data_IF_565201273458
#
_entry.id   IF_565201273458
#
_cell.length_a   1.000
_cell.length_b   1.000
_cell.length_c   1.000
_cell.angle_alpha   90.00
_cell.angle_beta   90.00
_cell.angle_gamma   90.00
#
_symmetry.space_group_name_H-M   'P 1'
#
loop_
_entity.id
_entity.type
_entity.pdbx_description
1 polymer ?
#
# COMPACT_ATOMS: atom_id res chain seq x y z
N UNK A 1 -21.50 -9.80 31.39
CA UNK A 1 -21.07 -9.20 29.95
C UNK A 1 -21.94 -8.05 29.75
N UNK A 2 -21.05 -6.75 29.96
CA UNK A 2 -21.40 -4.83 29.77
C UNK A 2 -21.28 -5.05 28.68
N UNK A 3 -21.37 -4.66 27.72
CA UNK A 3 -21.23 -4.15 26.05
C UNK A 3 -22.13 -3.15 26.26
N UNK A 4 -21.65 -1.88 25.80
CA UNK A 4 -22.84 -0.10 25.94
C UNK A 4 -23.29 -1.08 25.03
N UNK A 5 -24.12 -0.13 24.21
CA UNK A 5 -25.05 0.30 23.55
C UNK A 5 -24.10 0.39 21.91
N UNK A 6 -24.44 -0.81 20.50
CA UNK A 6 -23.63 -0.46 19.72
C UNK A 6 -23.55 1.06 19.36
N UNK A 7 -22.29 1.55 19.00
CA UNK A 7 -21.98 2.34 18.28
C UNK A 7 -22.84 2.92 17.33
N UNK A 8 -23.52 3.40 16.32
CA UNK A 8 -24.45 3.19 15.54
C UNK A 8 -23.29 4.18 14.50
N UNK A 9 -22.65 3.42 13.49
CA UNK A 9 -21.60 3.94 12.86
C UNK A 9 -22.07 4.33 11.37
N UNK A 10 -22.26 5.70 11.11
CA UNK A 10 -22.99 6.20 10.55
C UNK A 10 -22.14 5.87 8.98
N UNK A 11 -22.49 5.64 8.27
CA UNK A 11 -22.59 5.22 6.78
C UNK A 11 -21.23 6.56 5.85
N UNK A 12 -20.58 5.69 5.67
CA UNK A 12 -19.35 6.46 4.95
C UNK A 12 -19.49 6.37 3.62
N UNK A 13 -19.35 7.64 3.14
CA UNK A 13 -19.85 8.06 2.26
C UNK A 13 -18.82 8.19 0.93
N UNK A 14 -17.83 8.11 1.44
CA UNK A 14 -16.24 8.07 0.80
C UNK A 14 -15.66 6.45 0.66
N UNK A 15 -16.47 5.43 1.27
CA UNK A 15 -15.95 4.26 1.02
C UNK A 15 -15.88 3.66 -0.26
N UNK A 16 -16.74 3.72 -1.11
CA UNK A 16 -16.75 3.12 -2.58
C UNK A 16 -15.57 3.96 -3.64
N UNK A 17 -15.28 5.18 -2.75
CA UNK A 17 -13.70 5.67 -3.45
C UNK A 17 -12.42 5.20 -3.29
N UNK A 18 -11.97 5.28 -1.97
CA UNK A 18 -11.36 4.39 -0.98
C UNK A 18 -11.05 3.03 -1.42
N UNK A 19 -12.19 2.67 -1.48
CA UNK A 19 -11.70 1.07 -2.62
C UNK A 19 -10.82 0.81 -3.45
N UNK A 20 -11.55 1.71 -4.33
CA UNK A 20 -10.81 1.75 -5.62
C UNK A 20 -9.41 2.71 -5.81
N UNK A 21 -9.21 3.22 -5.23
CA UNK A 21 -8.05 3.90 -4.74
C UNK A 21 -6.81 2.83 -4.02
N UNK A 22 -7.79 2.01 -3.13
CA UNK A 22 -6.71 0.70 -2.64
C UNK A 22 -6.31 -0.42 -3.62
N UNK A 23 -7.49 -0.67 -4.48
CA UNK A 23 -7.50 -1.19 -5.62
C UNK A 23 -5.71 -0.70 -6.73
N UNK A 24 -6.40 -0.08 -7.06
CA UNK A 24 -5.40 0.79 -8.13
C UNK A 24 -3.53 0.85 -7.49
N UNK A 25 -3.55 1.20 -6.12
CA UNK A 25 -2.30 0.78 -5.58
C UNK A 25 -2.13 -0.28 -5.02
N UNK A 26 -2.86 -1.36 -5.01
CA UNK A 26 -2.41 -2.86 -4.60
C UNK A 26 -1.95 -3.60 -6.18
N UNK A 27 -2.81 -3.11 -7.22
CA UNK A 27 -2.41 -4.06 -8.58
C UNK A 27 -0.89 -2.96 -8.94
N UNK A 28 -0.84 -1.94 -8.79
CA UNK A 28 0.60 -1.40 -8.99
C UNK A 28 1.61 -2.24 -8.35
N UNK A 29 1.49 -2.03 -7.22
CA UNK A 29 2.45 -3.10 -6.07
C UNK A 29 2.64 -4.40 -6.45
N UNK A 30 1.44 -5.06 -6.90
CA UNK A 30 1.44 -6.67 -7.44
C UNK A 30 2.58 -6.89 -8.45
N UNK A 31 2.35 -5.76 -9.30
CA UNK A 31 3.16 -5.97 -10.44
C UNK A 31 4.84 -6.01 -10.45
N UNK A 32 4.71 -4.01 -9.50
CA UNK A 32 6.35 -4.80 -9.32
C UNK A 32 6.97 -5.70 -8.38
N UNK A 33 6.21 -6.17 -7.22
CA UNK A 33 6.21 -7.19 -6.90
C UNK A 33 6.71 -8.98 -7.79
N UNK A 34 5.42 -8.56 -8.47
CA UNK A 34 5.53 -9.93 -9.61
C UNK A 34 7.03 -10.05 -10.37
N UNK A 35 7.47 -8.46 -10.49
CA UNK A 35 8.36 -8.70 -11.30
C UNK A 35 10.04 -9.23 -10.41
N UNK A 36 9.88 -9.14 -9.39
CA UNK A 36 10.66 -9.19 -8.24
C UNK A 36 10.74 -10.75 -8.57
N UNK A 37 9.64 -11.45 -7.98
CA UNK A 37 9.94 -12.26 -8.18
C UNK A 37 10.15 -13.13 -9.06
N UNK A 38 9.30 -13.39 -10.65
CA UNK A 38 10.03 -13.41 -11.65
C UNK A 38 11.22 -13.33 -11.77
N UNK A 39 12.16 -12.12 -11.76
CA UNK A 39 13.98 -12.74 -11.77
C UNK A 39 14.23 -13.62 -10.96
N UNK A 40 14.17 -13.65 -9.50
CA UNK A 40 14.43 -14.12 -8.70
C UNK A 40 13.74 -15.78 -8.96
N UNK A 41 13.40 -16.08 -9.66
CA UNK A 41 12.83 -17.75 -10.63
C UNK A 41 13.44 -17.65 -11.23
N UNK A 42 13.30 -16.78 -12.94
CA UNK A 42 14.20 -17.22 -13.64
C UNK A 42 15.42 -16.81 -13.82
N UNK A 43 16.33 -15.76 -12.98
CA UNK A 43 17.84 -15.21 -13.48
C UNK A 43 18.05 -14.80 -11.82
N UNK A 44 18.27 -15.94 -11.01
CA UNK A 44 18.73 -15.78 -9.48
C UNK A 44 20.30 -15.14 -9.83
N UNK A 45 21.06 -15.43 -10.48
CA UNK A 45 22.94 -14.95 -11.40
C UNK A 45 22.13 -13.18 -11.20
N UNK A 46 21.34 -12.61 -11.29
CA UNK A 46 21.17 -11.31 -11.56
C UNK A 46 20.85 -10.67 -10.57
N UNK A 47 20.57 -11.43 -9.24
CA UNK A 47 19.92 -11.18 -7.96
C UNK A 47 21.26 -11.07 -7.07
N UNK A 48 22.32 -11.99 -7.51
CA UNK A 48 23.37 -11.77 -7.06
C UNK A 48 24.56 -10.92 -7.17
N UNK A 49 24.22 -10.42 -7.72
CA UNK A 49 25.22 -8.59 -8.37
C UNK A 49 25.11 -7.75 -7.49
N UNK A 50 26.53 -7.39 -6.97
CA UNK A 50 26.57 -6.16 -5.68
C UNK A 50 26.25 -4.97 -6.96
N UNK A 51 25.34 -4.50 -6.23
CA UNK A 51 25.05 -2.92 -6.37
C UNK A 51 24.97 -1.49 -5.91
N UNK A 52 25.16 -1.85 -4.42
CA UNK A 52 25.08 -0.82 -3.70
C UNK A 52 26.03 -0.97 -2.45
N UNK A 53 26.70 -0.71 -2.03
CA UNK A 53 27.74 -0.69 -0.90
C UNK A 53 28.04 -2.09 -0.42
N UNK A 54 27.97 -2.69 -1.69
CA UNK A 54 28.47 -4.11 -1.62
C UNK A 54 27.14 -5.24 -1.12
N UNK A 55 26.00 -4.57 -1.15
CA UNK A 55 24.70 -5.32 -1.13
C UNK A 55 24.19 -6.02 -2.59
N UNK A 56 23.57 -7.03 -2.43
CA UNK A 56 23.44 -8.01 -3.58
C UNK A 56 22.19 -7.18 -4.15
N UNK A 57 21.41 -7.15 -5.30
CA UNK A 57 20.14 -6.71 -6.13
C UNK A 57 19.24 -6.69 -4.98
N UNK A 58 19.27 -8.36 -5.15
CA UNK A 58 18.35 -8.74 -4.19
C UNK A 58 17.89 -8.13 -3.05
N UNK A 59 18.35 -7.67 -2.61
CA UNK A 59 18.83 -6.80 -0.90
C UNK A 59 18.31 -5.65 -1.21
N UNK A 60 18.90 -4.83 -2.08
CA UNK A 60 18.60 -3.75 -2.27
C UNK A 60 16.86 -3.67 -3.22
N UNK A 61 16.65 -4.27 -3.75
CA UNK A 61 15.60 -4.52 -4.20
C UNK A 61 14.18 -4.97 -3.13
N UNK A 62 14.56 -5.68 -2.71
CA UNK A 62 13.54 -6.00 -1.47
C UNK A 62 13.00 -4.75 -0.55
N UNK A 63 14.54 -4.49 -0.27
CA UNK A 63 13.97 -2.77 0.26
C UNK A 63 13.05 -1.51 -0.03
N UNK A 64 13.77 -1.51 -1.56
CA UNK A 64 13.16 -0.84 -2.11
C UNK A 64 11.64 -1.05 -2.50
N UNK A 65 11.38 -2.42 -2.29
CA UNK A 65 9.60 -2.95 -2.22
C UNK A 65 9.19 -2.69 -1.00
N UNK A 66 10.04 -2.76 0.22
CA UNK A 66 9.70 -2.20 1.44
C UNK A 66 8.93 -0.51 1.60
N UNK A 67 9.87 0.46 1.18
CA UNK A 67 9.56 1.40 1.08
C UNK A 67 8.83 2.05 -0.15
N UNK A 68 8.70 1.10 -1.35
CA UNK A 68 7.11 1.70 -1.89
C UNK A 68 6.06 1.28 -1.45
N UNK A 69 5.86 -0.29 -0.56
CA UNK A 69 4.94 -0.36 0.15
C UNK A 69 4.27 0.78 1.10
N UNK A 70 5.74 1.39 1.88
CA UNK A 70 5.15 2.38 2.82
C UNK A 70 4.28 3.91 2.09
N UNK A 71 5.24 3.96 1.27
CA UNK A 71 4.93 5.13 0.05
C UNK A 71 3.59 5.09 -0.36
N UNK A 72 2.89 3.92 -0.73
CA UNK A 72 1.59 3.46 -1.13
C UNK A 72 0.87 3.60 -0.15
N UNK A 73 1.24 3.20 1.10
CA UNK A 73 0.48 3.40 2.02
C UNK A 73 0.13 4.57 2.73
N UNK A 74 0.90 5.56 2.75
CA UNK A 74 0.57 6.97 3.02
C UNK A 74 -0.27 7.76 1.66
N UNK A 75 0.55 7.46 0.93
CA UNK A 75 -0.43 8.23 -0.25
C UNK A 75 -1.88 7.46 -0.30
N UNK A 76 -2.16 6.53 0.15
CA UNK A 76 -3.06 6.22 0.52
C UNK A 76 -4.11 6.81 1.49
N UNK A 77 -3.45 6.55 2.47
CA UNK A 77 -4.15 7.88 3.59
C UNK A 77 -4.50 8.86 3.63
N UNK A 78 -3.07 9.70 2.79
CA UNK A 78 -3.43 11.17 2.49
C UNK A 78 -5.16 11.26 1.35
N UNK A 79 -4.98 10.68 1.18
CA UNK A 79 -5.67 10.67 -0.54
C UNK A 79 -7.39 10.88 0.26
N UNK A 80 -7.46 8.70 1.13
CA UNK A 80 -8.32 9.04 1.84
C UNK A 80 -8.76 9.86 2.51
N UNK A 81 -7.97 10.64 3.75
CA UNK A 81 -9.01 11.67 4.60
C UNK A 81 -9.41 12.94 3.64
N UNK A 82 -8.24 13.13 3.01
CA UNK A 82 -9.24 13.87 1.74
C UNK A 82 -10.70 14.01 1.59
N UNK A 83 -10.71 12.40 0.96
CA UNK A 83 -12.14 12.60 0.25
C UNK A 83 -13.05 12.13 1.57
N UNK A 84 -12.38 11.80 2.36
CA UNK A 84 -13.65 11.47 4.03
C UNK A 84 -14.21 13.20 4.09
N UNK A 85 -12.99 14.00 4.23
CA UNK A 85 -13.13 15.50 4.37
C UNK A 85 -14.19 16.31 3.41
N UNK A 86 -14.16 15.76 2.05
CA UNK A 86 -14.76 16.70 1.55
C UNK A 86 -16.63 15.54 1.41
N UNK A 87 -16.54 14.65 1.01
CA UNK A 87 -17.60 13.53 1.04
C UNK A 87 -18.63 13.67 2.66
N UNK A 88 -18.17 13.11 3.20
CA UNK A 88 -18.65 13.16 4.53
C UNK A 88 -18.52 15.03 5.14
N UNK A 89 -18.48 16.10 4.75
CA UNK A 89 -18.00 16.77 5.28
C UNK A 89 -17.29 16.75 6.77
N UNK A 90 -16.76 18.70 6.94
CA UNK A 90 -15.56 18.81 8.06
C UNK A 90 -16.69 18.35 9.63
N UNK A 91 -16.34 17.21 9.75
CA UNK A 91 -16.81 16.67 11.15
C UNK A 91 -17.45 15.41 11.21
N UNK A 92 -16.87 14.41 10.68
CA UNK A 92 -16.92 13.07 10.98
C UNK A 92 -16.61 12.70 11.56
N UNK A 93 -15.74 13.04 13.23
CA UNK A 93 -15.01 12.32 14.23
C UNK A 93 -16.31 12.19 15.71
#
# INVERSE_FOLDING_TARGET
MLHGPAVQLSEDKSSAYKAKIGIYLFVFYLLVYTGFVVINTWKPKLMEIKVFMDLNLAVVYGFGLIILAIAAGLVYNFICTRAEDRMNGQGAE
#
